data_IF_773195672304
#
_entry.id   IF_773195672304
#
_cell.length_a   1.000
_cell.length_b   1.000
_cell.length_c   1.000
_cell.angle_alpha   90.00
_cell.angle_beta   90.00
_cell.angle_gamma   90.00
#
_symmetry.space_group_name_H-M   'P 1'
#
loop_
_entity.id
_entity.type
_entity.pdbx_description
1 polymer ?
#
# COMPACT_ATOMS: atom_id res chain seq x y z
N UNK A 1 -37.55 -16.06 -36.08
CA UNK A 1 -37.49 -14.57 -35.65
C UNK A 1 -36.30 -14.61 -34.66
N UNK A 2 -35.36 -13.56 -35.54
CA UNK A 2 -34.01 -13.26 -34.77
C UNK A 2 -34.52 -11.86 -34.25
N UNK A 3 -34.20 -11.66 -32.44
CA UNK A 3 -34.08 -10.96 -32.46
C UNK A 3 -33.14 -10.11 -31.47
N UNK A 4 -32.66 -9.08 -32.16
CA UNK A 4 -30.96 -8.23 -32.22
C UNK A 4 -31.38 -7.42 -31.33
N UNK A 5 -30.46 -7.96 -30.05
CA UNK A 5 -30.54 -6.57 -29.24
C UNK A 5 -29.07 -5.75 -29.56
N UNK A 6 -29.47 -4.34 -29.80
CA UNK A 6 -28.63 -3.25 -29.99
C UNK A 6 -28.20 -3.11 -28.39
N UNK A 7 -26.71 -3.01 -28.28
CA UNK A 7 -26.32 -2.39 -27.14
C UNK A 7 -26.28 -0.80 -27.35
N UNK A 8 -26.57 0.08 -26.60
CA UNK A 8 -26.42 1.52 -26.50
C UNK A 8 -24.94 1.60 -25.42
N UNK A 9 -24.06 2.08 -25.56
CA UNK A 9 -22.88 2.75 -25.00
C UNK A 9 -23.04 3.74 -24.68
N UNK A 10 -23.48 4.09 -23.51
CA UNK A 10 -23.71 5.71 -22.78
C UNK A 10 -22.28 6.19 -22.68
N UNK A 11 -21.86 7.14 -23.26
CA UNK A 11 -20.61 7.98 -23.26
C UNK A 11 -20.54 8.97 -21.90
N UNK A 12 -20.53 9.04 -20.67
CA UNK A 12 -20.15 10.00 -20.12
C UNK A 12 -19.41 10.48 -19.59
N UNK A 13 -19.77 12.13 -19.59
CA UNK A 13 -18.44 13.22 -20.01
C UNK A 13 -18.46 14.03 -18.94
N UNK A 14 -16.87 13.74 -18.42
CA UNK A 14 -16.34 14.06 -17.36
C UNK A 14 -16.36 15.81 -17.53
N UNK A 15 -16.60 17.06 -17.15
CA UNK A 15 -16.48 17.43 -17.36
C UNK A 15 -15.77 18.59 -15.74
N UNK A 16 -14.14 18.62 -16.44
CA UNK A 16 -12.53 19.24 -15.29
C UNK A 16 -13.18 20.45 -15.31
N UNK A 17 -13.74 20.92 -14.09
CA UNK A 17 -13.11 22.85 -14.03
C UNK A 17 -12.24 23.02 -13.62
N UNK A 18 -11.36 23.36 -14.06
CA UNK A 18 -9.83 24.12 -13.90
C UNK A 18 -9.71 25.37 -13.20
N UNK A 19 -9.73 25.84 -11.89
CA UNK A 19 -9.76 27.00 -11.12
C UNK A 19 -8.11 27.24 -11.70
N UNK A 20 -7.60 27.84 -12.22
CA UNK A 20 -6.37 28.77 -11.99
C UNK A 20 -6.75 29.56 -10.89
N UNK A 21 -5.46 30.18 -10.34
CA UNK A 21 -5.41 30.97 -9.15
C UNK A 21 -3.73 31.89 -9.37
N UNK A 22 -3.18 32.59 -10.19
CA UNK A 22 -2.14 33.63 -10.20
C UNK A 22 -1.98 34.48 -9.04
N UNK A 23 -1.02 34.46 -8.16
CA UNK A 23 -0.49 34.67 -7.14
C UNK A 23 0.73 35.75 -7.33
N UNK A 24 1.05 36.57 -7.94
CA UNK A 24 2.32 37.47 -7.83
C UNK A 24 3.46 37.38 -6.79
N UNK A 25 4.23 37.63 -7.52
CA UNK A 25 5.87 38.13 -6.87
C UNK A 25 6.42 38.52 -5.67
N UNK A 26 7.22 38.21 -4.93
CA UNK A 26 7.82 39.27 -3.97
C UNK A 26 9.58 39.26 -4.15
N UNK A 27 9.90 40.20 -4.64
CA UNK A 27 11.88 40.11 -4.60
C UNK A 27 12.20 40.65 -3.37
N UNK A 28 12.91 40.19 -2.77
CA UNK A 28 13.93 40.94 -1.78
C UNK A 28 15.35 40.45 -2.16
N UNK A 29 16.00 41.23 -2.36
CA UNK A 29 17.77 40.94 -2.42
C UNK A 29 18.09 41.23 -0.92
N UNK A 30 19.27 40.76 -0.49
CA UNK A 30 20.24 41.47 0.08
C UNK A 30 21.32 40.57 0.50
N UNK A 31 22.53 40.21 0.12
CA UNK A 31 24.54 40.37 0.57
C UNK A 31 24.21 39.88 1.53
N UNK A 32 25.63 39.02 1.40
CA UNK A 32 26.96 39.23 2.01
C UNK A 32 27.50 38.29 3.14
N UNK A 33 28.42 38.05 2.07
CA UNK A 33 29.92 37.75 3.08
C UNK A 33 29.93 36.35 3.46
N UNK A 34 31.14 35.71 2.66
CA UNK A 34 32.59 35.45 2.85
C UNK A 34 32.86 34.87 4.45
N UNK A 35 33.70 34.05 4.25
CA UNK A 35 35.02 33.36 4.81
C UNK A 35 35.07 32.11 5.53
N UNK A 36 36.13 31.29 4.71
CA UNK A 36 37.24 30.71 5.35
C UNK A 36 36.72 29.03 6.50
N UNK A 37 37.57 28.27 5.67
CA UNK A 37 38.59 27.43 6.02
C UNK A 37 38.80 26.14 5.04
N UNK A 38 39.29 25.60 4.72
CA UNK A 38 40.20 24.51 4.81
C UNK A 38 40.31 23.41 5.35
N UNK A 39 40.46 22.20 4.89
CA UNK A 39 41.49 21.39 4.84
C UNK A 39 41.18 20.19 6.18
N UNK A 40 40.48 19.44 6.33
CA UNK A 40 41.31 18.25 6.47
C UNK A 40 41.22 17.11 5.93
N UNK A 41 41.76 16.40 5.19
CA UNK A 41 41.97 14.73 5.05
C UNK A 41 42.84 14.29 6.77
N UNK A 42 41.62 13.14 7.11
CA UNK A 42 41.96 12.24 8.21
C UNK A 42 41.91 11.02 7.48
N UNK A 43 42.92 10.14 6.65
CA UNK A 43 42.33 8.56 7.17
C UNK A 43 42.52 8.33 8.61
N UNK A 44 41.69 7.67 8.74
CA UNK A 44 41.70 6.77 9.70
C UNK A 44 41.23 5.59 9.08
N UNK A 45 41.52 4.32 8.97
CA UNK A 45 41.63 3.10 8.64
C UNK A 45 41.16 2.69 10.68
N UNK A 46 40.01 2.13 10.91
CA UNK A 46 40.09 2.09 12.34
C UNK A 46 39.13 0.64 12.43
N UNK A 47 39.76 0.04 13.14
CA UNK A 47 39.20 -1.61 12.74
C UNK A 47 37.90 -1.91 12.93
N UNK A 48 37.47 -2.63 11.98
CA UNK A 48 36.00 -2.85 12.44
C UNK A 48 36.17 -3.82 13.78
N UNK A 49 35.25 -3.34 14.61
CA UNK A 49 35.13 -3.93 15.80
C UNK A 49 33.39 -4.97 15.07
N UNK A 50 33.86 -6.10 15.29
CA UNK A 50 33.39 -7.38 15.27
C UNK A 50 32.13 -7.07 16.26
N UNK A 51 30.79 -6.06 16.10
CA UNK A 51 29.76 -6.37 16.56
C UNK A 51 28.77 -7.58 15.46
N UNK A 52 29.34 -8.67 16.21
CA UNK A 52 28.01 -9.52 15.38
C UNK A 52 26.46 -8.68 15.86
N UNK A 53 25.99 -8.08 15.07
CA UNK A 53 25.20 -7.67 15.53
C UNK A 53 24.10 -8.76 14.89
N UNK A 54 23.31 -9.78 15.59
CA UNK A 54 22.75 -10.67 15.10
C UNK A 54 21.69 -10.57 14.46
N UNK A 55 22.10 -11.88 13.32
CA UNK A 55 21.02 -11.43 11.83
C UNK A 55 19.44 -11.40 12.49
N UNK A 56 18.88 -10.09 11.90
CA UNK A 56 17.58 -9.95 12.29
C UNK A 56 16.78 -10.79 11.35
N UNK A 57 16.26 -11.73 12.36
CA UNK A 57 15.37 -12.81 11.68
C UNK A 57 13.84 -12.25 11.16
N UNK A 58 13.41 -12.48 10.42
CA UNK A 58 12.05 -12.21 10.15
C UNK A 58 10.94 -12.42 11.79
N UNK A 59 10.67 -11.32 11.93
CA UNK A 59 9.92 -11.70 13.13
C UNK A 59 8.73 -12.72 12.61
N UNK A 60 8.89 -13.61 13.95
CA UNK A 60 8.05 -14.77 13.89
C UNK A 60 6.83 -14.84 13.19
N UNK A 61 6.56 -13.67 14.61
CA UNK A 61 4.92 -13.95 13.93
C UNK A 61 4.35 -12.99 12.33
N UNK A 62 5.45 -12.21 11.83
CA UNK A 62 5.49 -12.29 10.29
C UNK A 62 5.80 -13.31 9.26
N UNK A 63 5.83 -14.26 10.05
CA UNK A 63 6.58 -15.58 9.10
C UNK A 63 5.25 -16.27 8.48
N UNK A 64 4.63 -16.15 8.37
CA UNK A 64 3.59 -16.92 8.24
C UNK A 64 2.86 -16.23 7.46
N UNK A 65 3.04 -15.13 6.93
CA UNK A 65 2.15 -13.85 6.37
C UNK A 65 3.33 -13.40 5.18
N UNK A 66 4.56 -13.78 5.12
CA UNK A 66 5.51 -13.62 4.02
C UNK A 66 5.21 -13.39 2.64
N UNK A 67 4.32 -14.32 2.41
CA UNK A 67 3.21 -14.69 0.69
C UNK A 67 2.36 -13.13 0.57
N UNK A 68 1.49 -13.19 1.95
CA UNK A 68 0.41 -12.03 1.49
C UNK A 68 1.53 -10.35 1.50
N UNK A 69 2.30 -10.36 2.09
CA UNK A 69 3.07 -9.55 1.95
C UNK A 69 3.47 -9.21 0.42
N UNK A 70 4.09 -10.20 0.82
CA UNK A 70 4.63 -9.92 -1.15
C UNK A 70 3.80 -9.72 -2.07
N UNK A 71 3.31 -10.31 -2.15
CA UNK A 71 1.37 -10.07 -3.33
C UNK A 71 1.60 -8.73 -3.26
N UNK A 72 1.21 -8.09 -2.07
CA UNK A 72 0.82 -6.76 -1.64
C UNK A 72 1.71 -6.16 -2.60
N UNK A 73 2.89 -6.11 -1.95
CA UNK A 73 4.29 -5.01 -2.46
C UNK A 73 4.60 -5.04 -4.21
N UNK A 74 4.19 -6.29 -4.41
CA UNK A 74 4.23 -6.40 -6.04
C UNK A 74 2.93 -5.72 -6.81
N UNK A 75 2.29 -5.88 -6.03
CA UNK A 75 0.66 -4.66 -6.68
C UNK A 75 0.75 -3.47 -6.28
N UNK A 76 1.79 -3.05 -5.34
CA UNK A 76 1.80 -1.43 -5.01
C UNK A 76 3.16 -0.77 -6.55
N UNK A 77 3.85 -1.92 -6.57
CA UNK A 77 5.19 -1.61 -7.36
C UNK A 77 4.74 -2.06 -9.00
N UNK A 78 3.15 -2.20 -8.61
CA UNK A 78 2.87 -2.59 -10.67
C UNK A 78 3.24 -3.98 -11.47
N UNK A 79 4.03 -4.68 -10.36
CA UNK A 79 4.67 -6.03 -10.90
C UNK A 79 4.42 -7.28 -10.96
N UNK A 80 2.80 -6.91 -10.31
CA UNK A 80 1.98 -8.18 -10.26
C UNK A 80 1.54 -8.74 -11.75
N UNK A 81 1.79 -9.38 -12.09
CA UNK A 81 1.14 -10.07 -13.71
C UNK A 81 -0.28 -10.01 -13.95
N UNK A 82 -0.88 -10.29 -12.47
CA UNK A 82 -2.54 -10.96 -12.90
C UNK A 82 -2.96 -10.33 -11.30
N UNK A 83 -3.63 -9.51 -11.77
CA UNK A 83 -4.02 -8.76 -10.62
C UNK A 83 -5.22 -9.93 -9.80
N UNK A 84 -5.20 -10.58 -8.99
CA UNK A 84 -6.04 -11.19 -8.22
C UNK A 84 -6.84 -10.47 -7.76
N UNK A 85 -8.13 -10.58 -7.54
CA UNK A 85 -9.54 -9.97 -7.12
C UNK A 85 -9.69 -9.19 -5.65
N UNK A 86 -8.98 -9.73 -5.19
CA UNK A 86 -7.82 -9.31 -3.89
C UNK A 86 -7.54 -8.31 -3.64
N UNK A 87 -6.64 -8.13 -4.59
CA UNK A 87 -5.62 -7.22 -4.35
C UNK A 87 -5.94 -5.38 -5.02
N UNK A 88 -7.15 -5.91 -6.14
CA UNK A 88 -7.99 -5.10 -7.01
C UNK A 88 -7.77 -3.62 -6.25
N UNK A 89 -8.43 -4.15 -4.96
CA UNK A 89 -8.46 -2.19 -3.48
C UNK A 89 -7.10 -2.00 -4.28
N UNK A 90 -6.15 -2.73 -3.29
CA UNK A 90 -4.48 -1.86 -3.00
C UNK A 90 -4.16 -0.99 -4.92
N UNK A 91 -4.69 -2.01 -5.71
CA UNK A 91 -4.18 -1.22 -7.11
C UNK A 91 -5.13 0.05 -7.24
N UNK A 92 -6.11 -0.19 -7.34
CA UNK A 92 -7.23 1.53 -7.16
C UNK A 92 -6.55 2.33 -6.29
N UNK A 93 -6.25 1.48 -4.83
CA UNK A 93 -6.09 3.24 -4.14
C UNK A 93 -4.52 3.96 -4.18
N UNK A 94 -4.02 3.32 -4.97
CA UNK A 94 -3.00 4.15 -5.39
C UNK A 94 -2.04 4.05 -6.56
N UNK A 95 -3.49 4.26 -7.79
CA UNK A 95 -3.95 4.50 -8.97
C UNK A 95 -3.20 5.89 -9.43
N UNK A 96 -2.39 6.65 -9.82
CA UNK A 96 -1.77 7.66 -10.35
C UNK A 96 -0.66 7.84 -9.15
N UNK A 97 -0.17 6.90 -8.47
CA UNK A 97 1.19 7.57 -7.29
C UNK A 97 2.20 6.50 -8.08
N UNK A 98 3.52 7.24 -8.17
CA UNK A 98 4.68 6.88 -7.82
C UNK A 98 4.89 5.29 -6.93
N UNK A 99 5.63 4.96 -7.36
CA UNK A 99 5.96 3.76 -6.34
C UNK A 99 6.31 3.83 -5.28
N UNK A 100 7.30 5.26 -4.96
CA UNK A 100 7.12 5.48 -3.73
C UNK A 100 6.30 6.05 -2.96
N UNK A 101 5.14 7.00 -3.42
CA UNK A 101 4.18 7.38 -2.68
C UNK A 101 3.09 5.70 -2.27
N UNK A 102 2.94 5.26 -3.03
CA UNK A 102 2.01 3.93 -3.62
C UNK A 102 2.91 2.76 -1.88
N UNK A 103 3.86 2.73 -1.70
CA UNK A 103 4.36 2.12 -1.08
C UNK A 103 4.58 2.72 0.93
N UNK A 104 4.42 3.88 0.51
CA UNK A 104 4.01 4.97 1.50
C UNK A 104 2.48 5.05 2.42
N UNK A 105 1.97 5.10 1.19
CA UNK A 105 0.44 4.93 1.45
C UNK A 105 -0.31 3.92 1.73
N UNK A 106 0.29 2.79 2.03
CA UNK A 106 0.22 1.23 2.36
C UNK A 106 0.71 1.10 3.16
N UNK A 107 -0.10 0.40 4.42
CA UNK A 107 0.61 -0.01 5.38
C UNK A 107 0.02 -1.50 5.96
N UNK A 108 0.71 -2.48 6.81
CA UNK A 108 0.69 -3.47 7.62
C UNK A 108 0.84 -3.39 8.84
N UNK A 109 -0.18 -4.09 9.52
CA UNK A 109 0.24 -4.49 11.18
C UNK A 109 0.14 -5.69 11.55
N UNK A 110 0.02 -6.40 12.65
CA UNK A 110 -0.32 -7.71 13.39
C UNK A 110 -1.33 -7.31 14.28
N UNK A 111 -2.34 -7.66 14.70
CA UNK A 111 -3.12 -7.11 15.88
C UNK A 111 -4.32 -8.10 15.70
N UNK A 112 -4.32 -8.89 17.08
CA UNK A 112 -5.31 -10.01 17.93
C UNK A 112 -6.64 -9.10 17.91
N UNK A 113 -7.26 -9.26 16.86
CA UNK A 113 -8.55 -8.05 16.28
C UNK A 113 -9.84 -8.91 17.50
N UNK A 114 -9.79 -10.56 17.43
CA UNK A 114 -11.03 -11.30 18.27
C UNK A 114 -10.45 -11.48 19.69
N UNK A 115 -9.41 -11.29 19.83
CA UNK A 115 -8.88 -11.89 21.67
C UNK A 115 -8.71 -12.96 21.51
N UNK A 116 -8.10 -13.70 20.65
CA UNK A 116 -8.04 -15.50 20.96
C UNK A 116 -6.53 -15.74 21.34
N UNK A 117 -5.32 -14.46 21.31
CA UNK A 117 -4.55 -14.34 21.26
C UNK A 117 -3.76 -15.09 20.28
N UNK A 118 -3.98 -14.77 18.98
CA UNK A 118 -3.44 -14.83 17.58
C UNK A 118 -3.54 -13.88 16.65
N UNK A 119 -2.19 -13.10 16.43
CA UNK A 119 -2.69 -11.79 15.42
C UNK A 119 -3.18 -12.41 13.97
N UNK A 120 -3.91 -11.17 13.81
CA UNK A 120 -4.27 -11.37 12.17
C UNK A 120 -3.69 -10.04 11.93
N UNK A 121 -3.08 -10.78 10.62
CA UNK A 121 -2.94 -9.47 9.41
C UNK A 121 -4.15 -8.76 8.54
N UNK A 122 -3.58 -7.41 8.86
CA UNK A 122 -4.07 -6.04 8.43
C UNK A 122 -3.37 -5.71 7.53
N UNK A 123 -3.99 -5.20 6.17
CA UNK A 123 -3.10 -4.52 5.08
C UNK A 123 -4.31 -3.08 5.11
N UNK A 124 -3.99 -2.73 5.05
CA UNK A 124 -4.84 -0.53 4.82
C UNK A 124 -4.41 0.24 4.45
N UNK A 125 -4.90 1.11 4.21
CA UNK A 125 -4.30 2.50 3.70
C UNK A 125 -3.83 3.39 5.15
N UNK A 126 -2.29 3.85 4.90
CA UNK A 126 -1.84 5.03 5.92
C UNK A 126 -2.61 6.22 5.83
N UNK A 127 -3.50 6.58 4.52
CA UNK A 127 -3.91 8.12 4.24
C UNK A 127 -5.60 7.77 4.72
N UNK A 128 -6.06 8.86 5.72
CA UNK A 128 -7.12 9.22 6.01
C UNK A 128 -8.24 9.35 4.63
N UNK A 129 -9.50 8.11 4.49
CA UNK A 129 -10.17 7.98 3.90
C UNK A 129 -11.14 8.92 2.92
N UNK A 130 -10.95 9.53 1.89
CA UNK A 130 -11.09 11.01 1.17
C UNK A 130 -12.88 10.42 1.03
N UNK A 131 -12.94 9.31 0.47
CA UNK A 131 -14.86 9.07 0.11
C UNK A 131 -15.62 8.57 1.67
N UNK A 132 -14.98 8.26 2.87
CA UNK A 132 -15.38 8.01 3.98
C UNK A 132 -15.49 9.71 5.02
N UNK A 133 -15.40 10.71 5.03
CA UNK A 133 -14.90 11.69 5.74
C UNK A 133 -15.41 11.43 7.35
N UNK A 134 -16.63 11.02 7.51
CA UNK A 134 -17.19 10.62 8.93
C UNK A 134 -15.87 9.51 9.45
N UNK A 135 -15.59 8.82 8.55
CA UNK A 135 -14.33 7.64 9.16
C UNK A 135 -13.27 7.65 9.97
N UNK A 136 -12.99 7.69 11.11
CA UNK A 136 -11.46 8.27 12.18
C UNK A 136 -10.95 6.55 11.43
N UNK A 137 -10.73 5.75 11.06
CA UNK A 137 -10.62 4.35 10.96
C UNK A 137 -9.36 4.38 9.67
N UNK A 138 -8.50 3.59 9.88
CA UNK A 138 -7.83 3.17 8.35
C UNK A 138 -9.05 2.17 7.46
N UNK A 139 -8.78 2.43 6.14
CA UNK A 139 -9.65 1.80 5.29
C UNK A 139 -8.85 0.43 5.08
N UNK A 140 -9.34 -0.50 5.47
CA UNK A 140 -8.68 -1.93 5.28
C UNK A 140 -8.76 -2.79 3.86
N UNK A 141 -7.98 -3.09 3.28
CA UNK A 141 -8.06 -3.51 2.17
C UNK A 141 -8.45 -5.22 2.50
N UNK A 142 -7.59 -5.75 3.47
CA UNK A 142 -7.09 -7.04 3.55
C UNK A 142 -6.43 -7.71 4.96
N UNK A 143 -7.67 -8.26 5.42
CA UNK A 143 -7.58 -8.98 6.71
C UNK A 143 -7.47 -10.47 6.51
N UNK A 144 -6.06 -11.49 7.07
CA UNK A 144 -5.86 -12.47 7.03
C UNK A 144 -5.95 -13.07 8.64
N UNK A 145 -6.60 -14.21 8.78
CA UNK A 145 -5.93 -15.21 9.91
C UNK A 145 -5.14 -16.15 9.52
N UNK A 146 -4.42 -16.65 10.62
CA UNK A 146 -4.13 -18.20 10.98
C UNK A 146 -4.94 -19.25 11.16
N UNK A 147 -5.57 -20.24 10.16
CA UNK A 147 -6.18 -21.28 10.40
C UNK A 147 -4.85 -22.20 9.95
N UNK A 148 -4.75 -23.12 10.95
CA UNK A 148 -3.61 -24.62 10.93
C UNK A 148 -2.50 -24.04 10.51
N UNK A 149 -1.70 -22.58 11.15
CA UNK A 149 -1.01 -21.99 10.88
C UNK A 149 -0.46 -21.31 9.37
N UNK A 150 -1.57 -21.61 8.84
CA UNK A 150 -1.72 -20.86 7.52
C UNK A 150 -2.33 -20.31 6.75
N UNK A 151 -2.08 -18.53 6.21
CA UNK A 151 -3.24 -17.06 6.05
C UNK A 151 -4.45 -17.85 5.86
N UNK A 152 -5.57 -17.42 6.13
CA UNK A 152 -6.99 -17.51 5.45
C UNK A 152 -7.24 -16.11 5.33
N UNK A 153 -8.05 -15.55 4.28
CA UNK A 153 -8.59 -14.44 4.17
C UNK A 153 -10.27 -13.96 4.63
N UNK A 154 -9.88 -13.31 5.96
CA UNK A 154 -11.72 -13.03 6.28
C UNK A 154 -11.83 -12.19 5.91
N UNK A 155 -11.18 -10.92 5.32
CA UNK A 155 -11.91 -9.44 4.66
C UNK A 155 -11.22 -9.38 3.23
N UNK A 156 -11.65 -9.16 2.50
CA UNK A 156 -11.03 -8.37 1.47
C UNK A 156 -12.20 -7.38 0.83
N UNK A 157 -11.58 -5.74 1.16
CA UNK A 157 -11.81 -4.71 0.25
C UNK A 157 -12.26 -4.95 -1.00
N UNK A 158 -13.45 -3.75 -1.29
CA UNK A 158 -13.42 -3.40 -2.91
C UNK A 158 -14.11 -1.93 -2.90
N UNK A 159 -13.50 -1.57 -3.77
CA UNK A 159 -13.51 0.22 -4.13
C UNK A 159 -15.24 0.37 -3.71
N UNK A 160 -16.02 -0.27 -3.61
CA UNK A 160 -17.21 -0.15 -3.13
C UNK A 160 -17.91 -0.16 -1.66
N UNK A 161 -16.98 -1.13 -1.18
CA UNK A 161 -16.97 -1.93 -0.39
C UNK A 161 -15.94 -1.73 0.34
N UNK A 162 -16.20 -0.38 1.53
CA UNK A 162 -14.86 -0.01 2.69
C UNK A 162 -15.21 -1.11 3.69
N UNK A 163 -14.08 -1.31 4.45
CA UNK A 163 -14.03 -1.94 5.92
C UNK A 163 -13.26 -0.81 6.40
N UNK A 164 -13.83 -0.83 8.14
CA UNK A 164 -12.77 -0.57 8.78
C UNK A 164 -12.85 -1.07 10.20
N UNK A 165 -12.15 -1.45 11.31
CA UNK A 165 -12.13 -1.48 12.61
C UNK A 165 -13.08 -0.57 13.39
N UNK A 166 -14.13 -1.19 14.20
CA UNK A 166 -14.90 -0.33 14.43
C UNK A 166 -14.36 -0.28 15.91
N UNK A 167 -15.26 -0.20 17.19
CA UNK A 167 -14.95 -0.31 18.63
C UNK A 167 -13.87 -1.21 18.72
N UNK A 168 -13.41 -1.38 20.29
CA UNK A 168 -12.21 -1.57 20.37
C UNK A 168 -12.44 -3.50 20.64
N UNK A 169 -13.55 -3.75 20.66
CA UNK A 169 -14.12 -5.05 20.90
C UNK A 169 -14.28 -5.71 20.02
N UNK A 170 -13.45 -6.71 18.31
CA UNK A 170 -13.96 -7.46 17.54
C UNK A 170 -14.77 -6.78 16.33
N UNK A 171 -14.91 -5.73 16.36
CA UNK A 171 -16.29 -5.33 15.80
C UNK A 171 -15.61 -4.77 14.03
N UNK A 172 -16.19 -4.72 12.86
CA UNK A 172 -15.43 -4.71 12.04
C UNK A 172 -17.08 -3.87 11.42
N UNK A 173 -16.83 -2.45 10.95
CA UNK A 173 -17.81 -1.64 10.00
C UNK A 173 -17.28 -2.17 8.28
N UNK A 174 -18.40 -2.64 7.60
CA UNK A 174 -18.59 -2.18 6.53
C UNK A 174 -19.47 -0.97 5.79
N UNK A 175 -18.82 -0.24 4.97
CA UNK A 175 -19.86 0.50 4.39
C UNK A 175 -19.36 0.63 3.09
N UNK A 176 -20.71 0.68 2.12
CA UNK A 176 -20.75 0.57 0.49
C UNK A 176 -21.73 0.67 0.17
N UNK A 177 -21.66 0.10 -1.33
CA UNK A 177 -22.92 -0.01 -2.21
C UNK A 177 -22.53 -1.64 -3.16
N UNK A 178 -24.17 -1.90 -3.28
CA UNK A 178 -24.08 -3.39 -3.76
C UNK A 178 -24.29 -3.15 -5.54
N UNK A 179 -24.76 -1.85 -5.36
CA UNK A 179 -25.23 -1.77 -6.92
C UNK A 179 -25.42 0.08 -7.34
N UNK A 180 -25.93 0.41 -7.89
CA UNK A 180 -26.30 2.29 -8.20
C UNK A 180 -27.43 2.79 -7.25
N UNK A 181 -28.15 1.45 -6.99
CA UNK A 181 -29.59 1.88 -6.10
C UNK A 181 -29.47 1.81 -4.17
N UNK A 182 -28.22 0.40 -3.94
CA UNK A 182 -28.50 0.03 -2.87
C UNK A 182 -26.70 0.12 -2.49
N UNK A 183 -27.31 1.22 -1.07
CA UNK A 183 -26.01 1.22 -0.55
C UNK A 183 -26.29 0.20 1.00
N UNK A 184 -25.02 0.01 1.44
CA UNK A 184 -25.40 -0.95 2.93
C UNK A 184 -24.06 -0.12 3.98
N UNK A 185 -24.78 -0.15 5.23
CA UNK A 185 -23.51 -0.41 5.81
C UNK A 185 -24.17 -1.39 7.09
N UNK A 186 -23.00 -1.85 7.43
CA UNK A 186 -22.98 -3.60 8.55
C UNK A 186 -22.05 -3.64 9.19
N UNK A 187 -22.46 -3.74 10.49
CA UNK A 187 -21.70 -4.16 11.76
C UNK A 187 -21.58 -5.83 11.87
N UNK A 188 -20.06 -6.34 11.76
CA UNK A 188 -19.45 -7.61 11.43
C UNK A 188 -19.01 -7.83 13.30
N UNK A 189 -19.56 -8.79 13.74
CA UNK A 189 -18.30 -9.63 14.94
C UNK A 189 -17.89 -10.62 14.09
N UNK A 190 -16.09 -10.13 14.75
CA UNK A 190 -15.35 -10.95 14.18
C UNK A 190 -14.62 -11.82 15.77
N UNK A 191 -15.61 -13.32 15.50
CA UNK A 191 -14.69 -14.32 17.11
C UNK A 191 -14.23 -15.17 16.28
N UNK A 192 -13.19 -16.00 16.75
CA UNK A 192 -12.27 -17.01 16.81
C UNK A 192 -12.33 -17.46 15.15
N UNK A 193 -12.27 -16.17 14.37
CA UNK A 193 -11.98 -16.19 12.86
C UNK A 193 -12.89 -16.26 11.74
N UNK A 194 -14.39 -15.95 12.77
CA UNK A 194 -15.34 -16.02 11.91
C UNK A 194 -16.28 -14.83 11.89
N UNK A 195 -16.53 -14.27 10.70
CA UNK A 195 -16.92 -12.99 10.79
C UNK A 195 -18.93 -13.07 10.49
N UNK A 196 -19.49 -12.52 11.38
CA UNK A 196 -20.80 -12.60 12.00
C UNK A 196 -21.48 -11.29 11.46
N UNK A 197 -22.93 -11.08 10.88
CA UNK A 197 -22.76 -9.90 10.39
C UNK A 197 -23.87 -9.66 11.97
N UNK A 198 -24.01 -8.76 12.54
CA UNK A 198 -24.58 -8.68 13.56
C UNK A 198 -25.63 -7.50 13.59
N UNK A 199 -25.39 -6.55 13.06
CA UNK A 199 -26.89 -5.32 12.56
C UNK A 199 -26.30 -5.07 10.67
N UNK A 200 -27.12 -4.64 10.01
CA UNK A 200 -26.95 -4.63 8.72
C UNK A 200 -28.15 -3.52 8.32
N UNK A 201 -28.04 -1.99 7.79
CA UNK A 201 -28.71 -1.60 7.18
C UNK A 201 -28.66 -1.32 5.85
N UNK A 202 -29.63 -1.21 4.92
CA UNK A 202 -29.78 -1.55 3.37
C UNK A 202 -30.31 -0.27 2.77
N UNK A 203 -30.25 0.02 1.89
CA UNK A 203 -31.26 0.66 0.80
C UNK A 203 -31.92 0.07 -0.12
N UNK A 204 -32.53 0.09 -1.06
CA UNK A 204 -33.01 -0.51 -2.38
C UNK A 204 -34.31 1.01 -3.11
N UNK A 205 -34.66 0.23 -4.03
CA UNK A 205 -35.54 1.58 -4.66
C UNK A 205 -36.70 0.70 -4.65
N UNK A 206 -38.09 1.34 -4.83
CA UNK A 206 -39.56 0.76 -4.85
C UNK A 206 -39.37 0.62 -6.62
N UNK A 207 -41.00 0.63 -6.99
CA UNK A 207 -41.48 0.29 -8.13
C UNK A 207 -41.47 1.72 -8.89
N UNK A 208 -42.25 2.85 -8.12
CA UNK A 208 -41.67 4.44 -7.96
C UNK A 208 -40.21 4.77 -8.49
N UNK A 209 -39.25 4.27 -8.15
CA UNK A 209 -38.20 4.64 -7.84
C UNK A 209 -37.33 5.52 -6.77
N UNK A 210 -38.16 5.39 -5.57
CA UNK A 210 -37.84 6.08 -4.21
C UNK A 210 -37.36 4.95 -3.40
N UNK A 211 -35.99 5.48 -2.75
CA UNK A 211 -35.43 5.08 -1.65
C UNK A 211 -36.52 4.35 -0.80
N UNK A 212 -35.80 3.01 -0.37
CA UNK A 212 -36.68 2.51 0.87
C UNK A 212 -35.41 1.83 1.63
N UNK A 213 -35.40 1.59 2.86
CA UNK A 213 -34.29 1.40 3.52
C UNK A 213 -34.69 -0.06 5.00
N UNK A 214 -33.68 -0.45 4.99
CA UNK A 214 -34.23 -1.73 5.58
C UNK A 214 -33.09 -2.26 6.92
N UNK A 215 -33.51 -2.68 7.72
CA UNK A 215 -32.43 -3.41 8.84
C UNK A 215 -32.65 -4.82 8.70
N UNK A 216 -31.27 -6.02 9.04
CA UNK A 216 -31.23 -6.97 9.19
C UNK A 216 -30.26 -7.48 10.17
N UNK A 217 -30.22 -8.45 10.43
CA UNK A 217 -29.50 -9.40 11.47
C UNK A 217 -28.43 -9.92 10.56
N UNK A 218 -28.80 -10.09 9.07
CA UNK A 218 -27.67 -11.01 7.88
C UNK A 218 -27.73 -9.87 7.13
N UNK A 219 -25.95 -10.73 6.68
CA UNK A 219 -25.63 -9.66 5.73
C UNK A 219 -26.34 -9.80 4.17
N UNK A 220 -27.61 -9.27 4.08
CA UNK A 220 -28.02 -9.46 3.17
C UNK A 220 -28.66 -7.86 2.52
N UNK A 221 -28.96 -7.89 1.14
CA UNK A 221 -29.92 -6.64 0.59
C UNK A 221 -30.82 -6.89 0.33
N UNK A 222 -31.66 -8.70 0.16
CA UNK A 222 -33.12 -8.65 -0.34
C UNK A 222 -33.99 -7.81 0.59
N UNK A 223 -35.07 -6.98 0.52
CA UNK A 223 -35.92 -7.35 1.11
C UNK A 223 -37.13 -8.06 1.67
N UNK A 224 -37.06 -9.15 1.10
CA UNK A 224 -37.93 -9.86 2.20
C UNK A 224 -37.21 -10.56 2.83
N UNK A 225 -35.62 -10.35 3.49
CA UNK A 225 -34.97 -10.57 4.76
C UNK A 225 -34.74 -9.50 5.42
N UNK A 226 -34.76 -7.73 5.24
CA UNK A 226 -35.34 -6.89 6.04
C UNK A 226 -36.63 -6.85 6.61
N UNK A 227 -36.57 -5.86 7.61
CA UNK A 227 -37.26 -4.83 8.24
C UNK A 227 -37.43 -3.90 7.37
N UNK A 228 -38.62 -3.30 7.20
CA UNK A 228 -38.52 -1.55 6.27
C UNK A 228 -38.55 -0.47 7.76
N UNK A 229 -37.50 0.05 7.20
CA UNK A 229 -37.57 1.31 8.58
C UNK A 229 -37.91 2.63 7.68
N UNK A 230 -38.92 3.76 8.61
CA UNK A 230 -39.56 4.64 8.25
C UNK A 230 -38.29 5.67 8.21
N UNK A 231 -36.97 5.40 7.24
CA UNK A 231 -35.89 6.66 7.73
C UNK A 231 -36.25 7.15 5.99
N UNK A 232 -36.11 9.00 6.20
CA UNK A 232 -35.59 9.16 5.11
C UNK A 232 -33.87 9.08 4.69
N UNK A 233 -33.53 9.69 3.45
CA UNK A 233 -31.75 9.32 3.20
C UNK A 233 -31.13 9.82 4.26
N UNK A 234 -31.97 11.13 4.94
CA UNK A 234 -30.73 11.94 5.72
C UNK A 234 -30.69 10.85 6.97
N UNK A 235 -31.96 10.55 7.30
CA UNK A 235 -31.39 9.79 7.89
C UNK A 235 -30.57 8.34 8.44
N UNK A 236 -31.00 7.80 6.85
CA UNK A 236 -29.92 6.52 6.74
C UNK A 236 -28.34 7.39 6.36
N UNK A 237 -27.87 8.28 5.91
CA UNK A 237 -26.54 8.83 6.11
C UNK A 237 -26.22 9.62 7.52
N UNK A 238 -27.32 9.60 7.93
CA UNK A 238 -26.86 10.33 9.97
C UNK A 238 -26.43 9.62 10.41
N UNK A 239 -26.97 8.01 10.38
CA UNK A 239 -27.05 6.62 10.87
C UNK A 239 -25.72 6.28 10.50
N UNK A 240 -25.19 6.41 9.23
CA UNK A 240 -23.89 6.09 8.52
C UNK A 240 -22.85 6.65 9.32
N UNK A 241 -23.08 7.94 9.48
CA UNK A 241 -21.93 9.14 10.13
C UNK A 241 -21.53 8.79 11.67
N UNK A 242 -22.91 8.17 12.39
CA UNK A 242 -22.98 7.76 13.59
C UNK A 242 -21.57 6.43 13.89
N UNK A 243 -21.66 5.72 12.99
CA UNK A 243 -21.30 4.00 12.96
C UNK A 243 -19.79 4.44 12.52
N UNK A 244 -19.83 5.35 11.73
CA UNK A 244 -18.35 5.28 10.71
C UNK A 244 -17.62 6.65 11.84
N UNK A 245 -18.21 7.51 12.81
CA UNK A 245 -17.23 7.91 14.05
C UNK A 245 -16.48 7.45 14.80
N UNK A 246 -17.35 6.04 15.14
CA UNK A 246 -16.83 5.21 16.20
C UNK A 246 -15.65 4.30 15.50
N UNK A 247 -15.48 4.45 14.21
CA UNK A 247 -14.18 3.90 13.98
C UNK A 247 -12.61 4.40 14.07
N UNK A 248 -11.87 3.03 14.56
CA UNK A 248 -10.47 2.99 14.88
C UNK A 248 -9.13 3.40 14.17
N UNK A 249 -8.35 4.42 14.04
CA UNK A 249 -6.77 4.60 13.46
C UNK A 249 -6.11 3.62 14.74
N UNK A 250 -5.95 2.75 13.74
CA UNK A 250 -4.63 1.68 13.74
C UNK A 250 -3.27 2.40 13.39
N UNK A 251 -2.21 1.87 14.37
CA UNK A 251 -0.70 2.14 13.36
C UNK A 251 -0.68 1.35 12.57
N UNK A 252 -0.10 1.55 11.51
CA UNK A 252 0.47 0.59 10.39
C UNK A 252 1.97 0.42 10.08
N UNK A 253 2.65 -0.01 9.73
CA UNK A 253 3.83 -0.40 9.24
C UNK A 253 4.28 -0.10 8.01
N UNK A 254 4.28 1.32 7.02
CA UNK A 254 4.70 0.93 5.73
C UNK A 254 5.31 0.37 4.70
N UNK A 255 4.50 -0.43 3.98
CA UNK A 255 5.03 -1.28 2.81
C UNK A 255 6.48 -0.43 2.01
N UNK A 256 6.86 0.64 1.91
CA UNK A 256 8.19 1.03 1.36
C UNK A 256 9.25 0.86 3.41
N UNK A 257 8.89 0.09 4.40
CA UNK A 257 10.13 -0.81 5.19
C UNK A 257 10.21 -1.96 4.53
N UNK A 258 9.43 -2.36 3.99
CA UNK A 258 9.89 -3.57 3.15
C UNK A 258 10.97 -3.23 1.49
N UNK A 259 11.32 -2.26 1.73
CA UNK A 259 11.65 -1.89 0.57
C UNK A 259 12.50 -0.31 0.87
N UNK A 260 13.51 -0.67 1.90
CA UNK A 260 14.40 0.63 2.79
C UNK A 260 15.11 1.23 1.53
N UNK A 261 15.64 0.41 0.86
CA UNK A 261 16.75 1.03 -0.33
C UNK A 261 16.60 2.58 -0.89
N UNK A 262 17.09 3.89 -1.13
CA UNK A 262 16.53 5.16 -1.92
C UNK A 262 17.56 4.69 -2.79
N UNK A 263 17.77 5.67 -3.96
CA UNK A 263 19.09 6.11 -4.94
C UNK A 263 18.81 7.45 -5.38
N UNK A 264 20.21 7.82 -5.19
CA UNK A 264 20.29 9.20 -6.17
C UNK A 264 21.96 9.81 -7.04
N UNK A 265 21.49 10.19 -7.81
CA UNK A 265 22.53 10.09 -8.30
C UNK A 265 23.28 11.66 -8.34
N UNK A 266 24.46 11.60 -8.44
CA UNK A 266 25.58 12.82 -7.50
C UNK A 266 26.60 12.65 -8.38
N UNK A 267 26.33 13.51 -9.55
CA UNK A 267 27.20 13.47 -10.97
C UNK A 267 27.72 11.87 -11.56
N UNK A 268 28.56 11.18 -11.46
CA UNK A 268 29.00 10.34 -11.72
C UNK A 268 28.69 9.16 -10.74
N UNK A 269 28.53 9.17 -9.81
CA UNK A 269 28.58 8.66 -8.63
C UNK A 269 26.60 8.25 -8.18
N UNK A 270 26.77 6.93 -7.57
CA UNK A 270 25.52 6.73 -7.04
C UNK A 270 25.10 6.84 -5.66
N UNK A 271 24.54 7.23 -4.52
CA UNK A 271 24.41 7.41 -3.68
C UNK A 271 23.32 6.57 -2.87
N UNK A 272 23.61 5.15 -2.22
CA UNK A 272 22.05 4.44 -1.83
C UNK A 272 22.29 4.87 -0.51
N UNK A 273 20.92 4.83 0.08
CA UNK A 273 20.51 5.74 1.54
C UNK A 273 19.75 3.99 1.59
N UNK A 274 19.67 3.77 3.34
CA UNK A 274 18.60 2.91 3.30
C UNK A 274 17.69 3.66 5.19
N UNK A 275 16.27 3.65 4.66
CA UNK A 275 15.50 3.92 5.70
C UNK A 275 14.61 2.78 7.00
N UNK A 276 15.31 1.93 6.72
CA UNK A 276 15.38 0.75 7.14
C UNK A 276 16.90 -0.02 6.91
N UNK A 277 16.70 -1.38 8.17
CA UNK A 277 18.21 -2.00 7.95
C UNK A 277 17.83 -3.07 7.43
N UNK A 278 18.83 -3.15 6.39
CA UNK A 278 18.72 -4.13 5.14
C UNK A 278 20.10 -4.96 5.53
N UNK A 279 19.92 -6.51 5.28
CA UNK A 279 21.37 -7.31 5.26
C UNK A 279 22.25 -7.52 3.81
N UNK A 280 23.19 -7.83 3.74
CA UNK A 280 23.75 -8.71 2.50
C UNK A 280 23.84 -7.47 1.39
N UNK A 281 24.21 -6.38 1.60
CA UNK A 281 23.50 -5.20 1.08
C UNK A 281 24.98 -5.35 -0.15
N UNK A 282 24.65 -5.37 -1.36
CA UNK A 282 25.34 -5.66 -2.61
C UNK A 282 25.08 -4.86 -3.56
N UNK A 283 26.36 -4.22 -4.64
CA UNK A 283 26.22 -3.62 -5.63
C UNK A 283 26.65 -4.71 -6.92
N UNK A 284 26.30 -4.42 -7.90
CA UNK A 284 26.07 -5.43 -8.86
C UNK A 284 26.26 -4.88 -10.36
N UNK A 285 27.21 -5.21 -11.22
CA UNK A 285 27.25 -5.02 -12.55
C UNK A 285 26.48 -6.31 -13.36
N UNK A 286 25.63 -5.77 -14.28
CA UNK A 286 24.64 -6.26 -14.93
C UNK A 286 25.14 -6.39 -16.67
N UNK A 287 25.15 -7.54 -17.01
CA UNK A 287 25.09 -7.90 -18.56
C UNK A 287 24.17 -8.97 -19.04
N UNK A 288 24.58 -9.24 -20.41
CA UNK A 288 23.85 -10.20 -20.93
C UNK A 288 22.18 -10.68 -20.74
N UNK A 289 21.22 -9.36 -21.05
CA UNK A 289 20.08 -9.09 -20.84
C UNK A 289 19.55 -10.80 -21.55
N UNK A 290 18.70 -11.35 -20.56
CA UNK A 290 17.80 -12.78 -21.01
C UNK A 290 16.31 -12.55 -20.86
N UNK A 291 15.88 -12.31 -22.23
CA UNK A 291 14.29 -11.83 -22.37
C UNK A 291 13.60 -13.74 -21.96
N UNK A 292 12.55 -13.37 -21.07
CA UNK A 292 11.70 -15.04 -20.83
C UNK A 292 9.94 -14.03 -20.91
N UNK A 293 9.06 -14.48 -21.13
CA UNK A 293 7.39 -14.52 -20.88
C UNK A 293 7.51 -13.85 -19.69
N UNK A 294 8.19 -13.97 -18.47
CA UNK A 294 8.06 -13.47 -17.33
C UNK A 294 8.80 -12.58 -16.70
N UNK A 295 9.83 -11.71 -17.71
CA UNK A 295 10.53 -10.94 -17.72
C UNK A 295 11.65 -10.65 -17.98
N UNK A 296 13.10 -10.01 -17.31
CA UNK A 296 14.35 -10.30 -17.87
C UNK A 296 14.90 -10.55 -16.59
N UNK A 297 16.28 -11.33 -17.32
CA UNK A 297 17.40 -11.63 -16.00
C UNK A 297 18.49 -11.29 -16.57
N UNK A 298 19.74 -11.24 -15.80
CA UNK A 298 20.56 -10.79 -16.80
C UNK A 298 22.15 -11.80 -15.62
N UNK A 299 23.01 -11.50 -16.43
CA UNK A 299 24.44 -12.11 -16.12
C UNK A 299 24.99 -11.29 -14.65
N UNK A 300 25.21 -11.69 -13.21
CA UNK A 300 25.10 -10.89 -12.41
C UNK A 300 27.07 -10.83 -12.21
N UNK A 301 27.44 -9.04 -11.80
CA UNK A 301 28.90 -9.60 -11.26
C UNK A 301 28.80 -8.73 -10.08
N UNK A 302 28.93 -9.21 -8.95
CA UNK A 302 28.99 -8.11 -7.50
C UNK A 302 30.36 -7.32 -8.14
N UNK A 303 30.08 -5.95 -7.27
CA UNK A 303 31.27 -5.07 -7.56
C UNK A 303 31.99 -5.07 -6.63
N UNK A 304 31.05 -4.70 -5.44
CA UNK A 304 31.34 -4.47 -3.53
C UNK A 304 30.12 -5.48 -2.65
N UNK A 305 30.50 -6.07 -1.64
CA UNK A 305 29.97 -5.83 -0.67
C UNK A 305 29.90 -5.10 0.55
N UNK A 306 28.84 -4.79 1.17
CA UNK A 306 29.04 -4.01 2.26
C UNK A 306 28.28 -4.52 3.84
N UNK A 307 27.52 -5.76 3.63
CA UNK A 307 27.21 -6.37 4.39
C UNK A 307 25.73 -5.81 4.99
N UNK A 308 25.54 -5.35 6.27
CA UNK A 308 24.26 -4.65 6.63
C UNK A 308 24.46 -3.19 6.89
N UNK A 309 23.13 -2.83 6.37
CA UNK A 309 23.14 -1.08 6.21
C UNK A 309 22.17 -0.82 7.00
N UNK A 310 22.79 0.20 7.63
CA UNK A 310 21.31 0.70 8.78
C UNK A 310 21.11 1.90 8.72
N UNK A 311 19.56 2.72 9.40
CA UNK A 311 19.38 4.12 8.66
C UNK A 311 20.49 4.89 9.03
N UNK A 312 20.67 6.27 8.14
CA UNK A 312 21.84 7.08 8.27
C UNK A 312 22.82 6.93 7.71
N UNK A 313 23.27 5.79 7.55
CA UNK A 313 24.67 5.34 6.58
C UNK A 313 23.92 5.05 5.00
N UNK A 314 25.08 5.68 4.25
CA UNK A 314 24.39 5.89 3.06
C UNK A 314 26.08 5.34 2.40
N UNK A 315 26.16 4.81 1.16
CA UNK A 315 27.02 3.90 0.39
C UNK A 315 26.99 4.66 -0.82
N UNK A 316 28.27 5.15 -1.77
CA UNK A 316 28.65 5.90 -2.79
C UNK A 316 29.26 4.82 -3.52
N UNK A 317 29.23 4.65 -4.62
CA UNK A 317 29.66 3.63 -5.87
C UNK A 317 29.40 4.76 -7.54
N UNK A 318 30.56 4.54 -7.87
CA UNK A 318 30.93 5.31 -9.08
C UNK A 318 30.25 4.28 -10.22
N UNK A 319 29.23 4.46 -10.74
CA UNK A 319 28.31 4.03 -11.58
C UNK A 319 27.76 4.67 -12.98
N UNK A 320 28.71 4.98 -13.84
CA UNK A 320 28.11 5.64 -14.83
C UNK A 320 26.91 4.85 -15.42
N UNK A 321 25.30 5.69 -15.40
CA UNK A 321 24.44 5.04 -16.31
C UNK A 321 24.21 5.68 -17.06
N UNK A 322 24.15 4.69 -18.92
CA UNK A 322 24.52 5.30 -20.08
C UNK A 322 23.28 4.42 -20.55
N UNK A 323 22.09 4.99 -20.84
CA UNK A 323 20.94 4.74 -21.87
C UNK A 323 20.30 3.56 -21.10
N UNK A 324 18.74 3.37 -21.85
CA UNK A 324 17.60 2.59 -21.47
C UNK A 324 18.20 1.28 -20.96
N UNK A 325 19.10 0.43 -20.98
CA UNK A 325 19.87 -0.80 -20.82
C UNK A 325 20.29 -0.82 -19.22
N UNK A 326 19.47 -1.44 -18.06
CA UNK A 326 20.10 -1.39 -17.05
C UNK A 326 21.53 -2.20 -17.01
N UNK A 327 22.11 -1.64 -16.72
CA UNK A 327 23.89 -1.80 -16.11
C UNK A 327 24.14 -2.20 -14.95
N UNK A 328 23.43 -2.12 -13.88
CA UNK A 328 24.12 -1.68 -12.65
C UNK A 328 22.45 -2.03 -11.67
N UNK A 329 23.20 -3.16 -10.52
CA UNK A 329 21.53 -3.02 -9.18
C UNK A 329 22.06 -3.26 -7.76
N UNK A 330 21.42 -3.46 -7.11
CA UNK A 330 21.42 -3.61 -6.04
C UNK A 330 21.23 -4.76 -5.32
N UNK A 331 21.63 -5.36 -4.57
CA UNK A 331 20.78 -6.82 -3.72
C UNK A 331 21.05 -6.93 -2.25
N UNK A 332 19.69 -7.05 -1.94
CA UNK A 332 20.11 -6.71 -0.24
C UNK A 332 18.99 -8.03 0.25
N UNK A 333 19.21 -8.24 2.09
CA UNK A 333 18.20 -9.38 2.44
C UNK A 333 17.10 -8.11 2.71
N UNK A 334 15.83 -8.38 3.20
CA UNK A 334 15.01 -7.27 3.27
C UNK A 334 14.60 -7.54 5.12
N UNK A 335 14.12 -7.13 5.75
CA UNK A 335 12.76 -6.93 6.71
C UNK A 335 12.61 -8.87 6.79
N UNK A 336 11.71 -9.02 5.93
CA UNK A 336 11.02 -10.42 5.46
C UNK A 336 12.34 -11.94 5.66
N UNK A 337 13.53 -11.31 5.41
CA UNK A 337 14.68 -12.47 5.14
C UNK A 337 14.32 -12.73 3.51
N UNK A 338 13.92 -11.94 2.90
CA UNK A 338 14.04 -12.08 1.09
C UNK A 338 14.94 -11.55 0.74
N UNK A 339 15.78 -11.78 -0.32
CA UNK A 339 16.73 -11.76 -1.31
C UNK A 339 15.99 -10.59 -1.98
N UNK A 340 16.31 -9.39 -2.39
CA UNK A 340 15.94 -8.06 -3.29
C UNK A 340 16.86 -8.06 -4.30
N UNK A 341 16.25 -8.30 -5.56
CA UNK A 341 17.19 -7.66 -6.47
C UNK A 341 16.58 -6.05 -7.29
N UNK A 342 17.33 -5.13 -7.21
CA UNK A 342 16.85 -4.25 -7.88
C UNK A 342 17.90 -3.43 -9.41
N UNK A 343 17.08 -3.38 -10.49
CA UNK A 343 17.95 -2.73 -11.34
C UNK A 343 17.87 -1.33 -10.96
N UNK A 344 19.10 -0.48 -11.95
CA UNK A 344 19.01 1.20 -11.45
C UNK A 344 18.50 1.57 -13.12
N UNK A 345 17.48 2.44 -12.98
CA UNK A 345 16.90 2.61 -14.26
C UNK A 345 16.90 4.27 -14.47
N UNK A 346 16.64 5.00 -15.17
CA UNK A 346 16.69 6.64 -14.95
C UNK A 346 14.97 6.62 -16.02
N UNK A 347 14.47 7.04 -14.73
CA UNK A 347 12.58 7.81 -15.14
C UNK A 347 12.85 8.47 -16.98
N UNK A 348 11.88 8.01 -17.63
CA UNK A 348 11.86 8.70 -18.69
C UNK A 348 10.76 10.09 -18.51
N UNK A 349 9.95 10.40 -17.58
CA UNK A 349 9.13 11.70 -17.36
C UNK A 349 10.49 12.87 -16.89
N UNK A 350 11.31 12.78 -15.72
CA UNK A 350 12.18 13.41 -15.37
C UNK A 350 13.27 13.23 -15.32
N UNK A 351 14.12 12.26 -15.47
CA UNK A 351 15.41 11.62 -15.94
C UNK A 351 15.83 11.96 -14.30
N UNK A 352 15.23 11.43 -12.94
CA UNK A 352 15.75 10.68 -12.24
C UNK A 352 15.96 9.76 -12.10
N UNK A 353 16.82 9.53 -10.79
CA UNK A 353 16.90 7.68 -11.45
C UNK A 353 16.07 6.82 -9.64
N UNK A 354 15.98 5.95 -10.68
CA UNK A 354 15.08 5.21 -9.65
C UNK A 354 15.74 3.64 -9.52
N UNK A 355 15.15 2.56 -8.51
CA UNK A 355 15.30 1.43 -8.48
C UNK A 355 14.07 0.44 -8.79
N UNK A 356 14.35 -0.54 -9.84
CA UNK A 356 12.97 -0.99 -9.78
C UNK A 356 13.67 -2.65 -9.94
N UNK A 357 12.49 -3.43 -9.41
CA UNK A 357 13.10 -5.19 -9.58
C UNK A 357 12.62 -5.47 -10.65
N UNK A 358 13.72 -6.76 -10.76
CA UNK A 358 13.93 -7.51 -11.58
C UNK A 358 14.01 -9.26 -11.10
#
# INVERSE_FOLDING_TARGET
MKTTIRHAAGVMLLALLTLSCSGKSGRGADTGNDADSAAMAQTAGDKAADDATAAAEVPADLKPYVQELEMAVRTLVGTYPELDDDFFCISAAVEGKSHAEALQSVGYTLIDIDQNGTQELVIASNAKPSDYPSCKGNMIFLIYDLHNGKPRKIVSGHYRNAWFLSRPDRELLNIGSVSAACSIHALYDYINGELTCRDNWYSGLNEEGDHIFYHSYEATTDPAKGEQLSFTMDDFISHEDELAAETRRIKLTPFADLRPVTVRQEGTDMVFAVTAAVRDFTTVKLSNPHYADNGVTFDEKTLQAYGTLVPGKTVREKMPVNGDTPEYAVSFTDLLGRKVKMHISISGEDGSVELRQY
#
